data_IF_760303802784
#
_entry.id   IF_760303802784
#
_cell.length_a   1.000
_cell.length_b   1.000
_cell.length_c   1.000
_cell.angle_alpha   90.00
_cell.angle_beta   90.00
_cell.angle_gamma   90.00
#
_symmetry.space_group_name_H-M   'P 1'
#
loop_
_entity.id
_entity.type
_entity.pdbx_description
1 polymer ?
#
# COMPACT_ATOMS: atom_id res chain seq x y z
N UNK A 1 -10.97 13.84 -15.59
CA UNK A 1 -9.34 13.36 -15.25
C UNK A 1 -9.70 11.51 -15.66
N UNK A 2 -8.42 11.54 -16.39
CA UNK A 2 -8.28 9.96 -16.33
C UNK A 2 -7.06 9.36 -15.56
N UNK A 3 -7.40 8.38 -15.00
CA UNK A 3 -6.33 7.85 -13.95
C UNK A 3 -4.98 7.43 -14.82
N UNK A 4 -4.75 6.08 -14.30
CA UNK A 4 -3.63 5.66 -14.58
C UNK A 4 -4.19 4.45 -15.19
N UNK A 5 -3.79 4.04 -16.23
CA UNK A 5 -4.01 2.46 -17.08
C UNK A 5 -2.77 2.30 -17.88
N UNK A 6 -2.51 0.73 -17.63
CA UNK A 6 -1.64 0.07 -18.34
C UNK A 6 -2.29 -1.08 -19.13
N UNK A 7 -2.08 -1.45 -20.08
CA UNK A 7 -2.30 -2.84 -20.88
C UNK A 7 -1.20 -3.83 -21.51
N UNK A 8 -1.11 -4.63 -20.88
CA UNK A 8 -0.31 -5.78 -21.53
C UNK A 8 1.23 -5.54 -21.78
N UNK A 9 1.71 -4.46 -20.26
CA UNK A 9 3.15 -4.04 -20.15
C UNK A 9 3.61 -5.07 -19.90
N UNK A 10 4.98 -5.21 -20.54
CA UNK A 10 6.12 -6.36 -20.56
C UNK A 10 7.56 -5.73 -20.20
N UNK A 11 8.26 -5.79 -19.82
CA UNK A 11 9.68 -5.36 -19.95
C UNK A 11 10.68 -6.57 -19.17
N UNK A 12 11.99 -6.16 -19.50
CA UNK A 12 12.80 -7.78 -19.47
C UNK A 12 14.11 -7.23 -19.33
N UNK A 13 14.63 -7.66 -18.53
CA UNK A 13 16.56 -7.00 -18.42
C UNK A 13 17.37 -8.19 -18.98
N UNK A 14 17.84 -8.36 -19.74
CA UNK A 14 18.51 -9.90 -20.46
C UNK A 14 17.90 -10.76 -20.34
N UNK A 15 18.03 -11.61 -19.59
CA UNK A 15 16.76 -12.88 -19.15
C UNK A 15 16.32 -13.11 -18.37
N UNK A 16 16.18 -11.91 -17.48
CA UNK A 16 15.20 -11.37 -16.29
C UNK A 16 13.49 -11.22 -17.00
N UNK A 17 12.61 -11.58 -17.07
CA UNK A 17 11.43 -11.10 -17.42
C UNK A 17 11.23 -10.38 -16.45
N UNK A 18 11.20 -8.79 -15.93
CA UNK A 18 10.95 -8.00 -14.43
C UNK A 18 9.50 -7.76 -14.56
N UNK A 19 8.95 -7.77 -15.62
CA UNK A 19 7.52 -7.84 -15.98
C UNK A 19 7.09 -8.28 -17.21
N UNK A 20 5.84 -9.56 -17.36
CA UNK A 20 5.80 -10.33 -18.07
C UNK A 20 4.70 -9.82 -19.08
N UNK A 21 3.19 -9.88 -18.22
CA UNK A 21 2.14 -9.22 -18.36
C UNK A 21 1.47 -8.49 -17.72
N UNK A 22 1.37 -7.36 -17.85
CA UNK A 22 1.14 -6.70 -16.40
C UNK A 22 -0.38 -5.65 -17.46
N UNK A 23 -1.42 -5.63 -16.83
CA UNK A 23 -2.45 -4.96 -17.24
C UNK A 23 -3.96 -4.56 -16.04
N UNK A 24 -3.71 -3.12 -15.35
CA UNK A 24 -4.55 -2.10 -14.86
C UNK A 24 -4.74 -0.86 -15.11
N UNK A 25 -5.79 -0.86 -13.82
CA UNK A 25 -6.26 0.36 -13.89
C UNK A 25 -6.36 1.23 -12.48
N UNK A 26 -5.61 2.52 -12.44
CA UNK A 26 -6.03 3.53 -11.39
C UNK A 26 -6.93 4.44 -11.39
N UNK A 27 -7.95 4.43 -10.50
CA UNK A 27 -9.17 5.55 -11.13
C UNK A 27 -8.68 6.72 -10.50
N UNK A 28 -9.21 8.26 -10.76
CA UNK A 28 -9.46 9.29 -10.34
C UNK A 28 -10.34 9.13 -8.75
N UNK A 29 -9.29 9.93 -7.38
CA UNK A 29 -10.07 10.49 -6.59
C UNK A 29 -9.97 8.95 -5.70
N UNK A 30 -9.38 8.04 -6.01
CA UNK A 30 -8.84 6.87 -5.18
C UNK A 30 -7.98 6.21 -4.99
N UNK A 31 -7.17 5.52 -4.17
CA UNK A 31 -6.17 4.65 -3.71
C UNK A 31 -5.89 3.22 -4.45
N UNK A 32 -5.04 3.30 -5.49
CA UNK A 32 -4.64 1.51 -5.43
C UNK A 32 -3.69 1.31 -4.92
N UNK A 33 -3.63 0.23 -4.76
CA UNK A 33 -2.50 -0.47 -3.75
C UNK A 33 -1.82 -1.85 -4.90
N UNK A 34 -0.86 -1.46 -5.02
CA UNK A 34 0.11 -2.24 -5.87
C UNK A 34 0.55 -3.51 -4.91
N UNK A 35 0.82 -4.81 -4.46
CA UNK A 35 0.45 -5.67 -4.06
C UNK A 35 1.37 -6.80 -4.46
N UNK A 36 2.45 -7.16 -3.79
CA UNK A 36 2.91 -8.05 -5.02
C UNK A 36 4.48 -8.58 -3.99
N UNK A 37 5.12 -9.75 -4.03
CA UNK A 37 6.14 -10.11 -3.15
C UNK A 37 7.56 -9.15 -3.81
N UNK A 38 8.63 -9.29 -3.01
CA UNK A 38 10.10 -8.55 -4.02
C UNK A 38 10.36 -9.28 -5.20
N UNK A 39 10.56 -8.40 -6.20
CA UNK A 39 10.88 -9.04 -7.42
C UNK A 39 9.61 -9.42 -7.81
N UNK A 40 8.71 -8.94 -7.55
CA UNK A 40 7.48 -9.06 -8.64
C UNK A 40 6.89 -8.36 -10.03
N UNK A 41 7.76 -7.28 -9.73
CA UNK A 41 8.26 -6.25 -10.91
C UNK A 41 6.97 -4.65 -10.71
N UNK A 42 6.72 -4.50 -9.15
CA UNK A 42 6.60 -3.87 -8.84
C UNK A 42 6.93 -2.10 -9.02
N UNK A 43 8.41 -2.24 -8.58
CA UNK A 43 9.23 -0.62 -8.89
C UNK A 43 9.42 -0.81 -10.51
N UNK A 44 9.59 -1.86 -10.75
CA UNK A 44 9.33 -1.77 -12.68
C UNK A 44 8.79 -1.08 -13.19
N UNK A 45 7.22 -1.61 -13.16
CA UNK A 45 5.87 -0.83 -13.41
C UNK A 45 6.04 0.66 -12.71
N UNK A 46 5.90 0.98 -11.88
CA UNK A 46 6.36 2.64 -11.25
C UNK A 46 7.29 3.21 -12.01
N UNK A 47 8.54 3.22 -12.40
CA UNK A 47 9.81 3.28 -12.76
C UNK A 47 9.13 3.50 -14.34
N UNK A 48 8.04 2.79 -15.46
CA UNK A 48 7.67 2.71 -16.66
C UNK A 48 6.68 3.81 -16.44
N UNK A 49 5.79 3.85 -15.54
CA UNK A 49 4.69 4.86 -15.07
C UNK A 49 5.65 5.71 -14.75
N UNK A 50 6.43 6.27 -14.15
CA UNK A 50 7.30 7.22 -13.99
C UNK A 50 7.74 8.47 -15.40
N UNK A 51 7.91 7.72 -16.72
CA UNK A 51 8.64 8.18 -17.65
C UNK A 51 10.07 7.74 -17.42
N UNK A 52 10.62 6.82 -16.39
CA UNK A 52 12.10 6.70 -16.26
C UNK A 52 12.24 5.59 -17.01
N UNK A 53 11.49 4.44 -17.31
CA UNK A 53 12.42 3.45 -17.93
C UNK A 53 10.69 3.48 -19.29
N UNK A 54 11.68 2.82 -20.42
CA UNK A 54 10.52 2.40 -21.34
C UNK A 54 9.65 0.95 -21.50
N UNK A 55 8.95 0.45 -21.55
CA UNK A 55 8.45 -0.99 -21.64
C UNK A 55 9.08 -1.31 -23.02
N UNK A 56 9.12 -2.75 -22.97
CA UNK A 56 9.90 -3.74 -23.95
C UNK A 56 8.25 -3.85 -25.26
N UNK A 57 7.06 -4.03 -24.35
CA UNK A 57 6.01 -4.07 -25.21
C UNK A 57 4.52 -3.61 -24.63
N UNK A 58 3.27 -3.00 -24.82
CA UNK A 58 1.97 -3.10 -24.45
C UNK A 58 2.28 -1.31 -24.55
N UNK A 59 0.50 -0.74 -23.56
CA UNK A 59 0.53 0.41 -23.50
C UNK A 59 0.41 1.21 -21.82
N UNK A 60 0.99 2.17 -21.45
CA UNK A 60 0.69 2.84 -20.78
C UNK A 60 0.30 4.16 -20.77
N UNK A 61 -0.45 4.56 -19.86
CA UNK A 61 -1.23 6.23 -19.57
C UNK A 61 -1.38 6.73 -18.19
N UNK A 62 -0.68 8.09 -18.51
CA UNK A 62 -1.08 8.54 -17.09
C UNK A 62 -1.73 9.92 -17.34
N UNK A 63 -2.73 10.21 -17.00
CA UNK A 63 -3.90 11.22 -16.78
C UNK A 63 -4.20 11.34 -18.26
N UNK A 64 -3.97 10.10 -18.93
CA UNK A 64 -4.38 9.80 -20.38
C UNK A 64 -3.48 10.66 -21.36
N UNK A 65 -2.20 10.84 -20.72
CA UNK A 65 -0.81 10.71 -21.62
C UNK A 65 0.19 9.94 -21.45
N UNK A 66 0.88 9.50 -22.92
CA UNK A 66 1.78 8.06 -22.98
C UNK A 66 2.85 8.64 -22.36
N UNK A 67 3.52 8.43 -21.47
CA UNK A 67 4.83 8.43 -20.49
C UNK A 67 6.45 8.20 -21.47
N UNK A 68 6.38 7.43 -22.86
CA UNK A 68 7.17 7.30 -23.62
C UNK A 68 6.85 7.70 -24.50
N UNK A 69 5.82 8.58 -25.16
CA UNK A 69 5.71 9.52 -26.39
C UNK A 69 5.44 10.90 -25.71
N UNK A 70 5.42 11.34 -24.37
CA UNK A 70 5.21 12.42 -23.87
C UNK A 70 5.83 12.25 -22.82
N UNK A 71 7.17 12.44 -22.37
CA UNK A 71 7.84 11.99 -21.07
C UNK A 71 7.31 13.71 -20.09
N UNK A 72 7.62 14.23 -20.96
CA UNK A 72 7.74 15.36 -20.08
C UNK A 72 6.20 15.95 -19.46
N UNK A 73 4.95 15.94 -20.65
CA UNK A 73 3.98 16.21 -20.29
C UNK A 73 3.24 15.43 -19.42
N UNK A 74 4.07 13.69 -19.20
CA UNK A 74 3.89 13.05 -17.85
C UNK A 74 4.20 13.40 -16.49
N UNK A 75 5.33 13.69 -16.69
CA UNK A 75 5.90 13.92 -15.51
C UNK A 75 5.36 15.34 -15.21
N UNK A 76 5.09 16.50 -15.95
CA UNK A 76 4.22 17.72 -14.98
C UNK A 76 2.89 17.27 -14.27
N UNK A 77 2.78 16.00 -14.77
CA UNK A 77 1.15 15.51 -14.47
C UNK A 77 1.46 14.53 -12.89
N UNK A 78 2.38 14.15 -12.91
CA UNK A 78 2.98 13.15 -12.26
C UNK A 78 4.30 13.41 -10.72
N UNK A 79 3.38 12.97 -9.63
CA UNK A 79 4.27 13.36 -8.47
C UNK A 79 4.92 11.67 -8.10
N UNK A 80 6.39 11.64 -8.15
CA UNK A 80 7.00 10.17 -7.86
C UNK A 80 7.60 10.40 -6.92
N UNK A 81 7.37 9.40 -5.74
CA UNK A 81 8.13 8.90 -4.65
C UNK A 81 9.18 7.79 -4.75
N UNK A 82 10.23 7.60 -5.01
CA UNK A 82 10.66 6.20 -5.18
C UNK A 82 11.21 5.93 -3.31
N UNK A 83 10.94 4.17 -3.18
CA UNK A 83 11.85 3.86 -1.71
C UNK A 83 13.04 4.52 -1.21
N UNK A 84 13.87 4.57 -2.27
CA UNK A 84 15.18 5.26 -1.75
C UNK A 84 14.91 6.81 -2.04
N UNK A 85 14.67 7.34 -1.25
CA UNK A 85 15.44 8.92 -1.40
C UNK A 85 16.36 9.29 -2.26
N UNK A 86 16.36 9.46 -3.27
CA UNK A 86 17.74 10.22 -3.96
C UNK A 86 17.96 11.81 -3.41
N UNK A 87 17.99 12.04 -1.99
CA UNK A 87 17.49 13.77 -1.66
C UNK A 87 19.11 13.84 -1.30
N UNK A 88 19.45 15.02 -2.05
CA UNK A 88 20.68 15.85 -2.27
C UNK A 88 21.48 16.58 -0.88
N UNK A 89 22.44 15.56 -0.31
CA UNK A 89 22.89 15.50 1.23
C UNK A 89 22.95 16.69 1.53
N UNK A 90 23.71 17.69 1.12
CA UNK A 90 23.97 19.25 1.52
C UNK A 90 22.91 20.18 1.40
N UNK A 91 21.71 19.64 1.29
CA UNK A 91 20.30 20.69 1.07
C UNK A 91 20.08 20.76 2.37
N UNK A 92 19.25 21.72 2.85
CA UNK A 92 18.56 21.07 3.82
C UNK A 92 17.02 21.07 2.89
N UNK A 93 15.80 20.49 4.09
CA UNK A 93 14.73 19.97 3.75
C UNK A 93 13.88 21.28 2.72
N UNK A 94 14.02 22.48 3.05
CA UNK A 94 13.30 23.51 2.64
C UNK A 94 13.61 23.55 0.95
N UNK A 95 15.73 23.46 1.18
CA UNK A 95 16.13 24.16 -0.13
C UNK A 95 15.75 22.85 -1.06
N UNK A 96 15.83 21.34 -0.51
CA UNK A 96 15.18 20.29 -2.02
C UNK A 96 13.95 20.64 -2.19
N UNK A 97 13.16 21.12 -1.50
CA UNK A 97 11.59 21.14 -2.14
C UNK A 97 11.58 22.54 -2.74
N UNK A 98 12.47 23.55 -2.36
CA UNK A 98 12.30 24.93 -3.33
C UNK A 98 12.96 24.48 -4.64
N UNK A 99 14.09 23.69 -4.50
CA UNK A 99 15.32 23.23 -5.56
C UNK A 99 13.78 22.42 -6.74
N UNK A 100 13.21 21.43 -6.06
CA UNK A 100 12.17 20.28 -6.91
C UNK A 100 11.47 21.51 -7.42
N UNK A 101 10.76 22.48 -6.80
CA UNK A 101 9.55 23.30 -7.48
C UNK A 101 10.04 24.00 -8.50
N UNK A 102 11.78 24.63 -8.18
CA UNK A 102 12.19 25.61 -9.45
C UNK A 102 12.27 24.66 -10.13
N UNK A 103 12.69 23.40 -11.06
CA UNK A 103 13.02 22.48 -11.51
C UNK A 103 11.24 22.18 -12.31
N UNK A 104 10.00 22.42 -11.66
CA UNK A 104 8.86 22.18 -12.65
C UNK A 104 8.40 23.59 -12.97
N UNK A 105 9.37 24.74 -12.44
CA UNK A 105 9.23 25.91 -13.57
C UNK A 105 8.45 27.24 -12.19
N UNK A 106 8.33 26.58 -10.86
CA UNK A 106 7.53 27.75 -10.12
C UNK A 106 8.99 28.93 -10.06
N UNK A 107 8.36 30.04 -9.79
CA UNK A 107 9.61 31.01 -9.61
C UNK A 107 9.78 30.70 -8.20
N UNK A 108 10.81 31.94 -7.48
CA UNK A 108 11.50 31.88 -6.92
C UNK A 108 10.16 32.03 -5.06
N UNK A 109 9.65 32.59 -5.06
CA UNK A 109 8.51 32.93 -4.14
C UNK A 109 7.58 31.96 -4.24
N UNK A 110 7.28 31.84 -4.92
CA UNK A 110 5.85 30.88 -4.99
C UNK A 110 6.96 29.43 -4.69
N UNK A 111 7.83 28.86 -5.02
CA UNK A 111 8.56 27.73 -4.75
C UNK A 111 8.73 27.50 -3.02
N UNK A 112 9.07 28.88 -2.49
CA UNK A 112 9.63 28.77 -1.01
C UNK A 112 8.19 28.75 -0.67
N UNK A 113 7.15 29.86 -0.87
CA UNK A 113 5.48 29.50 -0.22
C UNK A 113 5.27 27.90 -0.11
N UNK A 114 5.71 27.35 -1.24
CA UNK A 114 5.02 26.24 -1.59
C UNK A 114 5.72 25.09 -0.75
N UNK A 115 7.24 24.99 -0.67
CA UNK A 115 7.52 24.10 0.73
C UNK A 115 7.63 24.38 2.07
N UNK A 116 7.05 25.71 2.30
CA UNK A 116 6.63 25.79 3.72
C UNK A 116 5.44 24.80 4.02
N UNK A 117 4.16 25.22 2.98
CA UNK A 117 2.97 24.57 3.50
C UNK A 117 3.01 22.83 3.11
N UNK A 118 3.94 22.77 2.53
CA UNK A 118 4.50 21.01 2.31
C UNK A 118 5.41 20.75 3.27
N UNK A 119 6.08 21.13 3.84
CA UNK A 119 6.83 20.86 5.05
C UNK A 119 5.92 20.37 6.02
N UNK A 120 5.16 21.77 6.46
CA UNK A 120 3.63 21.67 7.73
C UNK A 120 3.18 20.29 7.62
N UNK A 121 2.58 20.16 6.13
CA UNK A 121 1.61 18.96 5.59
C UNK A 121 2.28 17.81 6.20
N UNK A 122 3.56 17.59 6.12
CA UNK A 122 4.49 16.48 6.70
C UNK A 122 4.75 15.94 7.87
N UNK A 123 4.53 17.11 8.63
CA UNK A 123 5.61 17.47 10.20
C UNK A 123 6.73 17.83 9.65
N UNK A 124 7.27 18.33 9.28
CA UNK A 124 9.07 18.84 9.07
C UNK A 124 9.34 20.22 8.98
N UNK A 125 8.31 20.87 9.05
CA UNK A 125 8.61 21.69 9.95
C UNK A 125 9.38 22.63 10.58
N UNK A 126 9.57 22.07 11.91
CA UNK A 126 10.98 22.67 12.70
C UNK A 126 12.22 22.37 12.17
N UNK A 127 12.28 21.07 11.53
CA UNK A 127 13.32 20.79 10.66
C UNK A 127 13.55 21.05 9.09
N UNK A 128 12.85 22.31 8.50
CA UNK A 128 12.96 23.05 7.41
C UNK A 128 14.32 23.12 6.75
N UNK A 129 15.19 23.66 7.50
CA UNK A 129 16.54 24.01 7.44
C UNK A 129 17.37 23.26 8.14
N UNK A 130 17.51 21.86 8.79
CA UNK A 130 17.92 20.97 8.50
C UNK A 130 18.69 20.07 7.52
N UNK A 131 19.85 19.95 7.16
CA UNK A 131 20.31 19.15 6.39
C UNK A 131 19.59 18.13 5.84
N UNK A 132 19.78 17.18 4.72
CA UNK A 132 18.88 15.93 4.38
C UNK A 132 19.84 15.04 5.00
N UNK A 133 20.81 15.11 5.10
CA UNK A 133 21.83 14.18 5.32
C UNK A 133 21.04 13.61 7.09
N UNK A 134 20.93 15.02 8.51
CA UNK A 134 20.80 14.41 9.26
C UNK A 134 19.70 13.75 9.56
N UNK A 135 18.62 14.03 8.76
CA UNK A 135 16.94 13.26 8.86
C UNK A 135 17.06 11.89 8.68
N UNK A 136 16.38 11.13 9.80
CA UNK A 136 15.85 9.84 9.66
C UNK A 136 15.96 9.51 8.86
N UNK A 137 15.64 8.07 8.92
CA UNK A 137 14.64 7.52 7.65
C UNK A 137 13.00 7.74 7.33
N UNK A 138 12.50 7.60 8.36
CA UNK A 138 10.97 8.03 8.39
C UNK A 138 10.85 9.73 8.08
N UNK A 139 11.78 10.80 8.07
CA UNK A 139 11.97 11.73 8.03
C UNK A 139 11.94 12.15 6.69
N UNK A 140 13.26 11.47 5.82
CA UNK A 140 13.42 11.50 4.48
C UNK A 140 12.75 11.22 3.74
N UNK A 141 11.30 9.94 4.35
CA UNK A 141 10.19 9.65 3.84
C UNK A 141 9.16 10.58 3.51
N UNK A 142 8.89 11.09 4.61
CA UNK A 142 8.58 12.55 5.27
C UNK A 142 8.57 13.73 3.76
N UNK A 143 10.18 14.08 3.36
CA UNK A 143 10.48 14.77 2.66
C UNK A 143 10.38 14.53 1.35
N UNK A 144 10.58 13.11 0.94
CA UNK A 144 10.18 12.34 -0.57
C UNK A 144 9.01 12.62 -0.67
N UNK A 145 7.58 12.74 0.18
CA UNK A 145 6.37 13.08 -0.38
C UNK A 145 5.96 14.25 -0.27
N UNK A 146 6.62 15.04 0.39
CA UNK A 146 6.74 16.53 0.16
C UNK A 146 7.50 16.82 -0.94
N UNK A 147 8.58 16.07 -1.41
CA UNK A 147 9.03 16.63 -2.97
C UNK A 147 8.28 15.92 -4.00
N UNK A 148 7.08 14.93 -3.85
CA UNK A 148 6.44 14.60 -5.00
C UNK A 148 5.35 15.15 -5.52
N UNK A 149 5.26 16.38 -4.20
CA UNK A 149 3.61 17.26 -3.95
C UNK A 149 3.91 18.74 -4.37
N UNK A 150 5.32 19.21 -4.84
CA UNK A 150 5.49 20.42 -4.97
C UNK A 150 4.97 21.14 -6.31
N UNK A 151 4.76 20.47 -7.33
CA UNK A 151 4.06 21.08 -8.37
C UNK A 151 2.89 20.50 -9.06
N UNK A 152 1.86 20.22 -7.58
CA UNK A 152 0.48 19.62 -7.85
C UNK A 152 -0.37 18.76 -8.27
N UNK A 153 0.64 17.69 -8.98
CA UNK A 153 0.53 16.80 -9.37
C UNK A 153 -1.28 16.26 -9.37
N UNK A 154 -1.58 16.08 -10.39
CA UNK A 154 -2.82 15.02 -10.82
C UNK A 154 -2.53 13.75 -10.43
N UNK A 155 -1.81 12.87 -10.69
CA UNK A 155 -1.42 11.37 -10.40
C UNK A 155 -0.64 11.49 -9.23
N UNK A 156 -0.35 10.22 -7.79
CA UNK A 156 0.60 9.96 -7.33
C UNK A 156 0.81 9.09 -7.31
N UNK A 157 2.17 8.46 -7.56
CA UNK A 157 3.41 7.27 -7.41
C UNK A 157 4.21 7.01 -6.14
N UNK A 158 4.10 6.21 -5.58
CA UNK A 158 4.41 5.92 -4.20
C UNK A 158 5.04 4.77 -4.13
N UNK A 159 6.49 4.41 -3.59
CA UNK A 159 7.39 3.17 -3.62
C UNK A 159 7.06 3.41 -2.03
N UNK A 160 6.56 2.52 -1.71
CA UNK A 160 7.03 2.17 -0.08
C UNK A 160 7.21 3.34 0.87
N UNK A 161 6.18 4.04 0.85
CA UNK A 161 5.67 5.43 1.34
C UNK A 161 5.51 5.43 2.99
N UNK A 162 5.49 4.32 3.82
CA UNK A 162 5.14 4.12 5.27
C UNK A 162 6.58 3.55 5.73
N UNK A 163 7.78 2.64 4.54
CA UNK A 163 8.85 2.14 4.90
C UNK A 163 9.22 3.18 6.10
N UNK A 164 9.98 2.69 7.28
CA UNK A 164 10.34 3.23 8.45
C UNK A 164 9.91 4.56 8.77
N UNK A 165 8.53 4.50 8.68
CA UNK A 165 7.84 5.39 9.51
C UNK A 165 7.35 4.68 11.07
N UNK A 166 7.66 6.22 11.74
CA UNK A 166 6.66 5.42 13.24
C UNK A 166 5.31 5.61 13.30
N UNK A 167 4.44 4.82 14.02
CA UNK A 167 2.87 4.38 14.27
C UNK A 167 2.60 5.84 13.95
N UNK A 168 2.56 6.79 14.26
CA UNK A 168 2.23 7.87 14.34
C UNK A 168 1.71 8.49 13.04
N UNK A 169 3.00 8.69 12.44
CA UNK A 169 3.60 9.12 11.20
C UNK A 169 2.73 7.95 10.16
N UNK A 170 2.66 6.80 10.59
CA UNK A 170 1.57 6.31 9.54
C UNK A 170 0.23 6.52 9.26
N UNK A 171 -0.45 6.62 10.48
CA UNK A 171 -1.72 7.05 11.10
C UNK A 171 -1.89 8.88 9.80
N UNK A 172 -0.81 9.83 9.95
CA UNK A 172 -0.70 10.79 8.96
C UNK A 172 -0.71 10.51 7.98
N UNK A 173 0.54 9.54 7.42
CA UNK A 173 0.10 9.46 5.82
C UNK A 173 -1.24 9.05 5.65
N UNK A 174 -1.85 8.08 6.06
CA UNK A 174 -3.01 7.46 5.69
C UNK A 174 -4.06 9.24 5.57
N UNK A 175 -3.91 9.69 6.70
CA UNK A 175 -4.69 10.81 6.53
C UNK A 175 -5.07 11.68 5.55
N UNK A 176 -3.26 12.06 4.96
CA UNK A 176 -3.17 12.66 4.02
C UNK A 176 -3.38 12.33 2.37
N UNK A 177 -3.08 10.82 2.31
CA UNK A 177 -3.35 9.90 0.59
C UNK A 177 -4.83 10.57 0.91
N UNK A 178 -5.51 9.94 2.20
CA UNK A 178 -7.26 10.01 2.14
C UNK A 178 -7.35 11.51 1.59
N UNK A 179 -7.38 12.16 2.17
CA UNK A 179 -7.58 13.74 1.86
C UNK A 179 -6.99 13.61 0.26
N UNK A 180 -5.65 13.50 -0.12
CA UNK A 180 -5.43 13.92 -1.39
C UNK A 180 -5.85 13.13 -2.55
N UNK A 181 -6.52 11.72 -2.17
CA UNK A 181 -7.62 11.06 -3.35
C UNK A 181 -9.08 11.81 -3.17
N UNK A 182 -9.61 12.10 -2.10
CA UNK A 182 -10.90 13.08 -1.92
C UNK A 182 -10.55 14.46 -2.50
N UNK A 183 -9.76 14.86 -3.11
CA UNK A 183 -9.44 16.10 -4.51
C UNK A 183 -9.39 15.57 -5.23
N UNK A 184 -9.75 14.52 -5.65
CA UNK A 184 -10.10 14.53 -6.69
C UNK A 184 -8.16 13.10 -7.98
N UNK A 185 -7.41 13.30 -7.08
CA UNK A 185 -6.08 12.90 -7.11
C UNK A 185 -6.19 11.18 -7.04
N UNK A 186 -5.35 10.90 -8.52
CA UNK A 186 -5.15 9.51 -8.93
C UNK A 186 -3.79 8.88 -8.13
N UNK A 187 -4.38 8.15 -6.92
CA UNK A 187 -2.66 7.73 -6.36
C UNK A 187 -2.51 5.99 -6.25
N UNK A 188 -1.53 5.71 -7.12
CA UNK A 188 -0.95 4.38 -6.98
C UNK A 188 0.16 4.55 -6.05
N UNK A 189 0.09 3.06 -4.90
CA UNK A 189 1.19 3.40 -3.99
C UNK A 189 1.26 1.74 -3.74
N UNK A 190 2.68 1.35 -3.86
CA UNK A 190 3.37 -0.14 -3.38
C UNK A 190 3.54 -0.35 -1.71
N UNK A 191 2.98 -1.02 -1.24
CA UNK A 191 3.97 -1.68 0.07
C UNK A 191 3.67 -3.21 0.26
N UNK A 192 4.95 -3.90 0.94
CA UNK A 192 5.16 -5.14 1.40
C UNK A 192 4.20 -5.48 2.64
N UNK A 193 3.93 -4.18 3.44
CA UNK A 193 3.19 -4.35 4.70
C UNK A 193 1.65 -4.34 4.28
N UNK A 194 1.16 -5.45 4.46
CA UNK A 194 -0.37 -5.12 3.37
C UNK A 194 -1.48 -4.92 4.35
N UNK A 195 -1.15 -4.93 5.46
CA UNK A 195 -1.94 -4.59 6.80
C UNK A 195 -2.21 -2.88 6.31
N UNK A 196 -1.29 -2.44 6.37
CA UNK A 196 -1.19 -0.60 6.04
C UNK A 196 -1.48 -0.60 5.03
N UNK A 197 -1.57 -1.09 3.90
CA UNK A 197 -2.40 -1.24 2.77
C UNK A 197 -4.06 -0.81 2.51
N UNK A 198 -3.97 -1.86 3.63
CA UNK A 198 -5.55 -2.08 4.44
C UNK A 198 -6.55 -1.47 4.52
N UNK A 199 -5.86 -0.15 4.99
CA UNK A 199 -6.67 0.73 5.96
C UNK A 199 -6.51 1.96 5.08
N UNK A 200 -5.91 1.95 4.03
CA UNK A 200 -6.08 3.29 2.72
C UNK A 200 -6.45 3.27 1.91
N UNK A 201 -6.14 1.81 0.81
CA UNK A 201 -6.59 1.81 -0.33
C UNK A 201 -8.39 1.25 -0.69
N UNK A 202 -8.91 1.78 -2.11
CA UNK A 202 -10.29 1.67 -2.30
C UNK A 202 -10.10 0.47 -3.08
N UNK A 203 -8.94 0.56 -4.05
CA UNK A 203 -8.69 -1.06 -4.79
C UNK A 203 -7.51 -1.02 -4.60
N UNK A 204 -7.57 -3.21 -4.75
CA UNK A 204 -5.86 -3.22 -4.67
C UNK A 204 -5.92 -4.24 -6.10
N UNK A 205 -4.11 -4.28 -6.68
CA UNK A 205 -3.69 -4.89 -7.84
C UNK A 205 -2.61 -5.97 -7.19
N UNK A 206 -2.78 -6.99 -7.64
CA UNK A 206 -2.14 -8.46 -7.22
C UNK A 206 -0.95 -8.58 -8.46
N UNK A 207 0.02 -8.36 -7.97
CA UNK A 207 1.21 -8.31 -8.62
C UNK A 207 1.82 -10.26 -8.60
N UNK A 208 2.28 -10.62 -9.18
CA UNK A 208 2.97 -12.12 -8.98
C UNK A 208 3.80 -12.42 -9.94
N UNK A 209 5.06 -12.91 -10.11
CA UNK A 209 5.79 -13.21 -10.89
C UNK A 209 6.12 -12.14 -12.53
N UNK A 210 5.71 -11.01 -11.85
CA UNK A 210 5.71 -10.32 -13.23
C UNK A 210 4.38 -9.88 -14.13
N UNK A 211 3.35 -10.61 -13.27
CA UNK A 211 1.97 -10.27 -14.04
C UNK A 211 0.87 -10.17 -13.18
N UNK A 212 -0.28 -9.88 -13.57
CA UNK A 212 -1.10 -9.20 -13.00
C UNK A 212 -2.24 -10.47 -12.47
N UNK A 213 -2.54 -10.92 -11.19
CA UNK A 213 -3.37 -11.33 -11.12
C UNK A 213 -5.01 -11.47 -11.54
N UNK A 214 -5.80 -12.39 -12.22
CA UNK A 214 -7.01 -12.04 -12.65
C UNK A 214 -7.94 -11.96 -11.35
N UNK A 215 -8.87 -10.97 -12.45
CA UNK A 215 -9.93 -11.04 -11.09
C UNK A 215 -10.77 -12.27 -10.19
N UNK A 216 -11.11 -13.05 -10.99
CA UNK A 216 -11.81 -14.27 -10.28
C UNK A 216 -10.67 -15.28 -9.81
N UNK A 217 -9.58 -14.85 -9.79
CA UNK A 217 -8.18 -15.77 -8.69
C UNK A 217 -8.45 -14.93 -7.85
N UNK A 218 -8.34 -13.61 -7.96
CA UNK A 218 -8.39 -12.40 -6.55
C UNK A 218 -9.56 -13.18 -5.77
N UNK A 219 -10.72 -13.07 -6.22
CA UNK A 219 -12.27 -13.63 -5.85
C UNK A 219 -12.39 -14.78 -5.39
N UNK A 220 -11.79 -15.62 -6.13
CA UNK A 220 -11.85 -16.81 -5.08
C UNK A 220 -10.69 -17.39 -4.19
N UNK A 221 -9.28 -16.37 -3.98
CA UNK A 221 -8.73 -16.29 -3.36
C UNK A 221 -9.37 -15.48 -1.88
N UNK A 222 -10.08 -14.10 -1.91
CA UNK A 222 -10.60 -13.73 -0.92
C UNK A 222 -11.67 -14.34 -0.24
N UNK A 223 -12.38 -15.09 -1.08
CA UNK A 223 -13.59 -16.02 -0.97
C UNK A 223 -13.12 -17.58 0.17
N UNK A 224 -11.94 -17.59 0.36
CA UNK A 224 -11.47 -18.84 0.98
C UNK A 224 -11.90 -19.02 2.05
N UNK A 225 -11.63 -19.83 3.51
CA UNK A 225 -11.94 -19.83 5.04
C UNK A 225 -10.59 -18.87 5.35
N UNK A 226 -10.95 -18.14 6.27
CA UNK A 226 -9.63 -17.01 6.99
C UNK A 226 -10.39 -17.93 8.57
N UNK A 227 -8.35 -17.69 9.00
CA UNK A 227 -8.26 -17.91 10.25
C UNK A 227 -8.68 -16.60 11.42
N UNK A 228 -9.26 -16.81 12.54
CA UNK A 228 -9.80 -15.80 12.98
C UNK A 228 -9.07 -16.15 14.49
N UNK A 229 -8.68 -15.06 15.62
CA UNK A 229 -8.43 -14.89 16.14
C UNK A 229 -9.31 -15.07 17.35
N UNK A 230 -9.51 -15.75 18.36
CA UNK A 230 -10.24 -15.93 20.11
C UNK A 230 -9.54 -15.48 21.04
N UNK A 231 -9.87 -14.87 21.87
CA UNK A 231 -9.36 -14.96 23.16
C UNK A 231 -10.12 -15.03 24.10
N UNK A 232 -10.42 -15.93 25.36
CA UNK A 232 -11.53 -16.15 26.31
C UNK A 232 -10.70 -15.45 27.48
N UNK A 233 -11.36 -14.44 28.92
CA UNK A 233 -10.68 -14.25 29.59
C UNK A 233 -10.61 -15.22 30.52
N UNK A 234 -9.49 -15.20 31.33
CA UNK A 234 -9.70 -16.03 32.91
C UNK A 234 -9.54 -17.21 32.71
N UNK A 235 -9.19 -18.10 31.07
CA UNK A 235 -9.14 -18.99 30.92
C UNK A 235 -7.65 -19.76 30.41
N UNK A 236 -7.71 -21.03 30.66
CA UNK A 236 -5.83 -21.27 30.20
C UNK A 236 -6.12 -21.77 29.02
N UNK A 237 -5.40 -21.44 28.06
CA UNK A 237 -5.56 -21.75 26.48
C UNK A 237 -5.84 -22.88 26.05
N UNK A 238 -5.54 -24.16 26.71
CA UNK A 238 -6.06 -25.36 26.63
C UNK A 238 -7.72 -25.75 26.84
N UNK A 239 -7.62 -25.33 28.08
CA UNK A 239 -9.23 -25.48 28.57
C UNK A 239 -10.23 -24.58 27.69
N UNK A 240 -9.70 -23.35 27.79
CA UNK A 240 -10.52 -22.78 26.49
C UNK A 240 -11.07 -22.94 25.33
N UNK A 241 -9.99 -23.97 24.76
CA UNK A 241 -10.12 -24.30 23.26
C UNK A 241 -11.12 -25.57 23.10
N UNK A 242 -11.10 -26.24 24.52
CA UNK A 242 -12.28 -27.37 24.74
C UNK A 242 -13.51 -27.01 24.58
N UNK A 243 -13.71 -25.61 25.25
CA UNK A 243 -14.98 -24.74 25.75
C UNK A 243 -15.49 -24.24 24.64
N UNK A 244 -14.29 -23.33 23.93
CA UNK A 244 -14.83 -23.36 21.94
C UNK A 244 -15.30 -24.55 21.40
N UNK A 245 -14.42 -25.41 21.60
CA UNK A 245 -15.09 -26.51 20.65
C UNK A 245 -16.27 -27.11 20.80
N UNK A 246 -16.72 -27.22 21.79
CA UNK A 246 -17.66 -27.53 22.25
C UNK A 246 -19.00 -26.77 22.07
N UNK A 247 -18.59 -25.40 22.19
CA UNK A 247 -19.74 -24.26 22.48
C UNK A 247 -19.62 -23.84 20.58
N UNK A 248 -19.02 -24.39 19.56
CA UNK A 248 -19.27 -24.22 18.47
C UNK A 248 -19.54 -25.62 17.29
N UNK A 249 -19.98 -26.46 18.70
CA UNK A 249 -20.01 -28.16 17.96
C UNK A 249 -18.76 -28.25 17.18
N UNK A 250 -17.39 -28.26 16.56
CA UNK A 250 -16.44 -28.36 16.15
C UNK A 250 -15.18 -29.27 16.91
N UNK A 251 -14.44 -30.32 15.97
CA UNK A 251 -13.83 -31.48 16.63
C UNK A 251 -12.74 -29.92 17.50
N UNK A 252 -12.34 -30.70 18.85
CA UNK A 252 -11.02 -30.28 19.44
C UNK A 252 -9.76 -30.02 18.42
N UNK A 253 -9.74 -30.82 17.41
CA UNK A 253 -7.91 -30.52 16.54
C UNK A 253 -8.39 -29.61 15.96
N UNK A 254 -9.95 -29.07 15.65
CA UNK A 254 -9.97 -27.95 14.62
C UNK A 254 -9.61 -26.55 15.16
N UNK A 255 -9.79 -26.77 16.65
CA UNK A 255 -9.03 -25.30 17.23
C UNK A 255 -7.49 -25.42 17.50
N UNK A 256 -7.03 -24.98 17.17
CA UNK A 256 -5.54 -24.42 17.07
C UNK A 256 -5.18 -23.42 18.72
N UNK A 257 -4.41 -23.74 19.51
CA UNK A 257 -3.78 -22.99 20.78
C UNK A 257 -2.43 -22.08 19.97
N UNK A 258 -2.40 -20.98 19.91
CA UNK A 258 -1.41 -20.17 19.87
C UNK A 258 -1.13 -19.21 20.58
N UNK A 259 -0.17 -19.74 21.67
CA UNK A 259 0.29 -18.80 23.16
C UNK A 259 -1.23 -18.52 23.83
N UNK A 260 -1.66 -17.42 23.56
CA UNK A 260 -2.88 -17.14 24.82
C UNK A 260 -3.67 -17.22 23.64
N UNK A 261 -3.58 -17.12 22.20
CA UNK A 261 -5.25 -17.52 21.84
C UNK A 261 -5.60 -18.42 21.20
N UNK A 262 -6.82 -18.09 20.40
CA UNK A 262 -7.71 -19.62 19.87
C UNK A 262 -7.53 -18.98 17.96
N UNK A 263 -7.30 -20.42 17.82
CA UNK A 263 -7.47 -19.94 15.90
C UNK A 263 -8.38 -20.74 15.37
N UNK A 264 -8.99 -20.14 14.65
CA UNK A 264 -10.15 -21.39 13.98
C UNK A 264 -10.20 -21.00 12.64
N UNK A 265 -10.61 -21.32 11.95
CA UNK A 265 -11.00 -21.39 10.40
C UNK A 265 -13.05 -21.16 9.96
N UNK A 266 -13.34 -19.67 9.40
CA UNK A 266 -14.76 -19.55 9.21
C UNK A 266 -14.50 -19.41 7.41
N UNK A 267 -15.84 -19.89 6.82
CA UNK A 267 -15.93 -19.99 5.90
C UNK A 267 -16.18 -18.30 5.02
N UNK A 268 -16.78 -17.49 5.89
CA UNK A 268 -16.82 -16.50 5.49
C UNK A 268 -17.25 -15.62 7.11
N UNK A 269 -17.31 -13.95 7.00
CA UNK A 269 -17.51 -13.43 7.85
C UNK A 269 -18.73 -13.42 8.91
N UNK A 270 -19.71 -13.68 7.96
CA UNK A 270 -21.13 -14.28 8.20
C UNK A 270 -20.91 -15.61 9.28
N UNK A 271 -20.25 -16.39 9.00
CA UNK A 271 -20.24 -17.47 9.39
C UNK A 271 -19.29 -17.35 11.04
N UNK A 272 -18.31 -16.54 10.84
CA UNK A 272 -17.48 -16.08 12.07
C UNK A 272 -18.62 -15.59 13.54
N UNK A 273 -19.29 -14.47 12.38
CA UNK A 273 -20.73 -13.84 13.53
C UNK A 273 -21.15 -14.84 14.29
N UNK A 274 -21.85 -15.81 13.17
CA UNK A 274 -22.62 -16.91 14.17
C UNK A 274 -22.09 -17.74 15.02
N UNK A 275 -20.79 -17.97 14.77
CA UNK A 275 -19.66 -18.57 15.90
C UNK A 275 -19.81 -17.68 17.30
N UNK A 276 -19.39 -16.28 16.91
CA UNK A 276 -19.04 -15.27 18.04
C UNK A 276 -20.45 -14.87 18.89
N UNK A 277 -22.06 -14.91 18.02
CA UNK A 277 -22.88 -15.26 18.69
C UNK A 277 -23.39 -16.21 19.77
N UNK A 278 -22.97 -17.74 19.30
CA UNK A 278 -22.71 -19.13 19.81
C UNK A 278 -21.92 -19.02 21.39
N UNK A 279 -20.57 -18.83 21.18
CA UNK A 279 -19.85 -18.52 22.31
C UNK A 279 -20.45 -17.51 23.75
N UNK A 280 -20.92 -16.69 23.05
CA UNK A 280 -21.31 -15.99 23.89
C UNK A 280 -22.36 -16.03 24.57
N UNK A 281 -23.43 -16.72 24.02
CA UNK A 281 -24.60 -17.49 24.56
C UNK A 281 -24.37 -18.90 25.24
N UNK A 282 -23.19 -19.24 25.05
CA UNK A 282 -22.70 -20.57 25.81
C UNK A 282 -22.01 -19.93 26.97
N UNK A 283 -22.06 -17.97 27.64
CA UNK A 283 -21.32 -17.49 28.55
C UNK A 283 -20.04 -17.89 28.67
N UNK A 284 -19.41 -17.68 27.50
CA UNK A 284 -17.56 -17.85 27.47
C UNK A 284 -17.57 -16.42 27.21
N UNK A 285 -16.52 -15.61 28.21
CA UNK A 285 -16.33 -14.26 28.37
C UNK A 285 -15.19 -13.86 26.80
N UNK A 286 -15.75 -14.24 26.29
CA UNK A 286 -14.62 -13.49 24.40
C UNK A 286 -14.32 -12.06 25.21
N UNK A 287 -13.33 -11.53 24.79
CA UNK A 287 -12.38 -10.67 24.80
C UNK A 287 -11.81 -9.78 23.47
N UNK A 288 -11.81 -10.79 22.82
CA UNK A 288 -10.87 -10.68 21.48
C UNK A 288 -11.66 -11.79 20.54
N UNK A 289 -12.42 -11.29 19.45
CA UNK A 289 -12.80 -11.99 18.24
C UNK A 289 -12.69 -11.30 16.75
N UNK A 290 -11.26 -11.84 16.33
CA UNK A 290 -10.97 -10.66 15.04
C UNK A 290 -10.07 -11.68 14.26
N UNK A 291 -10.52 -11.36 12.73
CA UNK A 291 -9.53 -12.39 11.75
C UNK A 291 -8.12 -12.16 12.14
N UNK A 292 -7.76 -13.09 12.22
CA UNK A 292 -5.92 -13.33 12.54
C UNK A 292 -5.21 -12.32 11.33
N UNK A 293 -5.62 -12.22 9.98
CA UNK A 293 -4.49 -11.39 9.11
C UNK A 293 -6.23 -10.78 8.48
N UNK A 294 -5.28 -9.53 7.73
CA UNK A 294 -6.70 -8.83 6.76
C UNK A 294 -6.69 -9.23 5.96
N UNK A 295 -7.65 -8.84 4.95
CA UNK A 295 -8.42 -9.46 3.74
C UNK A 295 -7.62 -9.52 2.96
N UNK A 296 -6.59 -8.04 2.50
CA UNK A 296 -5.71 -8.06 1.48
C UNK A 296 -4.53 -9.25 1.69
N UNK A 297 -4.29 -9.21 3.10
CA UNK A 297 -2.81 -10.40 3.69
C UNK A 297 -3.56 -11.36 3.39
N UNK A 298 -4.66 -12.20 4.07
CA UNK A 298 -5.08 -13.52 3.18
C UNK A 298 -5.42 -13.91 1.92
N UNK A 299 -6.21 -13.26 1.23
CA UNK A 299 -5.98 -12.63 -0.53
C UNK A 299 -4.66 -12.77 -0.80
N UNK A 300 -3.58 -12.34 -0.44
CA UNK A 300 -2.30 -12.43 -0.96
C UNK A 300 -1.08 -13.78 -0.88
N UNK A 301 -1.66 -14.05 0.43
CA UNK A 301 -1.29 -15.57 1.04
C UNK A 301 -1.66 -16.73 0.53
N UNK A 302 -2.99 -16.52 -0.03
CA UNK A 302 -3.54 -17.51 -0.69
C UNK A 302 -2.94 -17.57 -2.30
N UNK A 303 -3.01 -16.12 -2.60
CA UNK A 303 -2.41 -16.61 -4.09
C UNK A 303 -0.79 -16.86 -4.47
N UNK A 304 -0.07 -16.68 -3.14
CA UNK A 304 1.06 -16.88 -3.42
C UNK A 304 1.33 -18.53 -3.05
N UNK A 305 0.52 -19.43 -1.99
CA UNK A 305 0.49 -20.48 -1.56
C UNK A 305 -0.43 -21.12 -2.32
N UNK A 306 -1.55 -21.28 -3.17
CA UNK A 306 -1.71 -22.40 -4.51
C UNK A 306 -1.28 -22.85 -4.92
N UNK A 307 -1.02 -23.91 -6.19
CA UNK A 307 -0.73 -24.71 -6.70
C UNK A 307 -0.23 -24.25 -7.69
N UNK A 308 1.15 -24.17 -8.09
CA UNK A 308 2.19 -23.71 -9.43
C UNK A 308 1.60 -24.30 -10.50
#
# INVERSE_FOLDING_TARGET
MSGISARNVRRSFGNVHAVRDVSLDARPGAVTGLIGPNGSGKTTLLLMLASLLAPDAGELRVDGIDPVVDPAGARARLGWMPDALGAWPSLTARETIVTTGRLYGLDKESARARAAVLLQSVGLDDLADAPARVLSRGQKQRLGLARALVHDPRVLLLDEPASGLDPQARVDLRVLLRRLAGEGRTILISSHILAELEEVVDDAVFLVAGATVSADRVAAAAGRERVWRIRIADREPDAAAADVASALGVPPADVRVDRRELLLSFASDAAAATALAALVRAGLPVVEFSAATGLLEHTFLDLEGGPR
#
